data_IF_210589837102
#
_entry.id   IF_210589837102
#
_cell.length_a   1.000
_cell.length_b   1.000
_cell.length_c   1.000
_cell.angle_alpha   90.00
_cell.angle_beta   90.00
_cell.angle_gamma   90.00
#
_symmetry.space_group_name_H-M   'P 1'
#
loop_
_entity.id
_entity.type
_entity.pdbx_description
1 polymer ?
#
# COMPACT_ATOMS: atom_id res chain seq x y z
N UNK A 1 11.27 -16.02 -1.20
CA UNK A 1 9.90 -15.95 -2.05
C UNK A 1 10.56 -14.48 -2.80
N UNK A 2 10.41 -14.53 -4.03
CA UNK A 2 10.59 -13.86 -4.48
C UNK A 2 9.16 -12.67 -4.64
N UNK A 3 8.98 -11.76 -3.84
CA UNK A 3 7.60 -11.24 -3.53
C UNK A 3 7.83 -9.71 -4.31
N UNK A 4 8.24 -9.44 -5.45
CA UNK A 4 8.68 -8.21 -6.05
C UNK A 4 7.96 -8.35 -7.79
N UNK A 5 7.00 -7.02 -7.73
CA UNK A 5 6.89 -7.34 -9.26
C UNK A 5 7.69 -6.67 -10.16
N UNK A 6 8.54 -6.98 -10.18
CA UNK A 6 9.55 -6.66 -11.04
C UNK A 6 9.90 -7.84 -12.14
N UNK A 7 9.75 -7.38 -13.30
CA UNK A 7 9.71 -8.58 -14.48
C UNK A 7 11.07 -9.21 -14.22
N UNK A 8 11.01 -10.22 -14.94
CA UNK A 8 12.16 -10.84 -15.05
C UNK A 8 12.31 -10.58 -16.75
N UNK A 9 13.86 -10.64 -17.48
CA UNK A 9 13.97 -10.45 -18.95
C UNK A 9 13.93 -11.88 -19.62
N UNK A 10 13.21 -11.90 -20.55
CA UNK A 10 13.73 -12.61 -21.29
C UNK A 10 14.23 -11.56 -22.52
N UNK A 11 15.62 -11.59 -22.63
CA UNK A 11 15.71 -10.88 -23.55
C UNK A 11 15.72 -11.11 -25.41
N UNK A 12 14.14 -9.64 -25.18
CA UNK A 12 13.38 -9.48 -26.62
C UNK A 12 14.91 -8.59 -27.06
N UNK A 13 15.54 -9.04 -27.75
CA UNK A 13 17.17 -8.65 -28.48
C UNK A 13 16.32 -8.41 -29.49
N UNK A 14 15.15 -8.75 -30.34
CA UNK A 14 14.62 -8.09 -31.55
C UNK A 14 14.24 -6.89 -31.72
N UNK A 15 14.70 -5.71 -32.42
CA UNK A 15 13.92 -5.11 -32.41
C UNK A 15 12.19 -4.71 -33.37
N UNK A 16 12.27 -5.75 -33.68
CA UNK A 16 11.08 -6.16 -34.80
C UNK A 16 9.82 -6.76 -33.83
N UNK A 17 10.23 -7.28 -32.87
CA UNK A 17 9.39 -7.56 -31.35
C UNK A 17 8.85 -6.84 -30.44
N UNK A 18 9.30 -5.25 -30.45
CA UNK A 18 9.55 -4.37 -29.56
C UNK A 18 8.13 -3.77 -30.81
N UNK A 19 9.06 -3.44 -31.45
CA UNK A 19 8.16 -2.54 -33.04
C UNK A 19 7.09 -3.20 -33.04
N UNK A 20 6.67 -4.09 -32.92
CA UNK A 20 5.43 -5.50 -33.07
C UNK A 20 4.60 -5.13 -31.82
N UNK A 21 5.24 -4.87 -30.69
CA UNK A 21 4.41 -4.94 -29.86
C UNK A 21 3.73 -3.05 -29.61
N UNK A 22 4.79 -2.35 -29.74
CA UNK A 22 4.25 -0.98 -29.93
C UNK A 22 3.21 -0.80 -30.70
N UNK A 23 3.09 -1.34 -31.82
CA UNK A 23 2.23 -1.47 -32.78
C UNK A 23 0.74 -1.72 -32.41
N UNK A 24 0.99 -2.94 -31.72
CA UNK A 24 -0.01 -3.73 -31.11
C UNK A 24 -1.16 -2.21 -29.97
N UNK A 25 0.08 -2.22 -29.35
CA UNK A 25 -0.84 -0.82 -28.32
C UNK A 25 -1.11 0.32 -28.92
N UNK A 26 -0.29 0.87 -29.91
CA UNK A 26 -1.00 1.70 -30.72
C UNK A 26 -2.34 1.93 -30.93
N UNK A 27 -2.57 0.62 -31.46
CA UNK A 27 -3.94 0.61 -32.23
C UNK A 27 -5.02 -0.01 -31.31
N UNK A 28 -4.52 -0.41 -30.67
CA UNK A 28 -5.35 -0.61 -29.53
C UNK A 28 -5.82 0.47 -28.81
N UNK A 29 -4.98 1.17 -28.29
CA UNK A 29 -5.34 2.46 -28.16
C UNK A 29 -6.17 3.54 -28.80
N UNK A 30 -6.12 3.21 -30.11
CA UNK A 30 -6.62 3.84 -31.14
C UNK A 30 -8.29 3.78 -31.19
N UNK A 31 -8.59 2.48 -31.47
CA UNK A 31 -9.70 1.78 -30.86
C UNK A 31 -10.66 1.77 -30.04
N UNK A 32 -9.90 2.04 -28.75
CA UNK A 32 -10.49 2.30 -27.54
C UNK A 32 -11.21 3.35 -27.69
N UNK A 33 -10.03 5.02 -28.22
CA UNK A 33 -10.03 6.32 -27.91
C UNK A 33 -11.41 6.50 -29.35
N UNK A 34 -11.44 5.58 -30.02
CA UNK A 34 -12.67 6.13 -31.10
C UNK A 34 -13.52 5.32 -30.48
N UNK A 35 -13.80 5.05 -29.53
CA UNK A 35 -15.34 4.61 -28.95
C UNK A 35 -15.70 5.24 -27.38
N UNK A 36 -16.56 6.13 -28.14
CA UNK A 36 -17.34 6.89 -26.84
C UNK A 36 -17.79 6.15 -25.55
N UNK A 37 -19.03 4.77 -25.83
CA UNK A 37 -19.24 4.02 -25.21
C UNK A 37 -18.35 3.50 -24.29
N UNK A 38 -17.02 3.22 -24.79
CA UNK A 38 -15.64 2.52 -23.23
C UNK A 38 -16.31 3.90 -22.12
N UNK A 39 -15.79 5.15 -22.10
CA UNK A 39 -15.59 5.91 -21.04
C UNK A 39 -17.30 6.12 -20.54
N UNK A 40 -18.32 5.94 -21.27
CA UNK A 40 -19.56 6.30 -21.03
C UNK A 40 -20.39 5.23 -19.66
N UNK A 41 -19.52 4.13 -19.70
CA UNK A 41 -19.76 2.89 -19.11
C UNK A 41 -19.56 3.26 -17.18
N UNK A 42 -21.15 2.91 -16.89
CA UNK A 42 -21.14 3.61 -15.42
C UNK A 42 -19.63 2.75 -14.38
N UNK A 43 -20.07 1.52 -14.51
CA UNK A 43 -18.53 0.78 -13.59
C UNK A 43 -17.39 1.01 -14.95
N UNK A 44 -16.77 2.10 -15.18
CA UNK A 44 -16.19 2.06 -15.99
C UNK A 44 -14.48 1.33 -15.64
N UNK A 45 -14.40 2.21 -14.15
CA UNK A 45 -12.95 0.76 -13.50
C UNK A 45 -12.85 -0.57 -13.44
N UNK A 46 -14.08 -1.47 -13.62
CA UNK A 46 -14.29 -2.33 -13.47
C UNK A 46 -14.46 -3.25 -14.67
N UNK A 47 -14.45 -2.75 -15.87
CA UNK A 47 -15.30 -3.24 -17.27
C UNK A 47 -13.79 -3.22 -18.14
N UNK A 48 -12.74 -1.78 -17.85
CA UNK A 48 -12.06 -1.49 -18.52
C UNK A 48 -11.24 -2.74 -19.03
N UNK A 49 -10.59 -3.15 -17.92
CA UNK A 49 -10.00 -4.28 -18.25
C UNK A 49 -10.15 -5.25 -19.58
N UNK A 50 -11.17 -6.20 -19.24
CA UNK A 50 -12.39 -6.29 -20.67
C UNK A 50 -12.00 -5.76 -21.78
N UNK A 51 -12.22 -4.16 -21.80
CA UNK A 51 -12.49 -3.37 -23.13
C UNK A 51 -11.01 -3.81 -23.82
N UNK A 52 -10.30 -3.35 -22.68
CA UNK A 52 -9.02 -3.78 -23.76
C UNK A 52 -8.22 -4.89 -23.66
N UNK A 53 -8.43 -5.94 -22.78
CA UNK A 53 -8.27 -7.43 -23.50
C UNK A 53 -9.28 -7.29 -25.43
N UNK A 54 -10.28 -7.30 -25.42
CA UNK A 54 -11.35 -7.26 -26.64
C UNK A 54 -10.82 -6.42 -27.49
N UNK A 55 -10.34 -5.42 -27.70
CA UNK A 55 -9.31 -4.10 -28.81
C UNK A 55 -8.13 -4.88 -28.92
N UNK A 56 -6.89 -5.43 -27.86
CA UNK A 56 -6.13 -6.39 -28.26
C UNK A 56 -6.34 -7.65 -29.21
N UNK A 57 -7.36 -8.19 -28.81
CA UNK A 57 -7.37 -9.53 -29.85
C UNK A 57 -7.85 -8.72 -30.96
N UNK A 58 -8.61 -7.81 -31.44
CA UNK A 58 -9.01 -6.99 -32.70
C UNK A 58 -8.04 -6.41 -33.52
N UNK A 59 -6.84 -5.90 -32.75
CA UNK A 59 -6.02 -4.94 -33.12
C UNK A 59 -5.16 -6.23 -33.39
N UNK A 60 -4.81 -7.67 -32.70
CA UNK A 60 -3.48 -8.37 -33.71
C UNK A 60 -3.92 -9.34 -34.83
N UNK A 61 -5.67 -9.28 -34.85
CA UNK A 61 -6.31 -9.27 -36.08
C UNK A 61 -5.81 -8.72 -37.61
N UNK A 62 -6.13 -7.61 -37.02
CA UNK A 62 -5.82 -6.49 -37.94
C UNK A 62 -4.49 -6.30 -38.59
N UNK A 63 -3.87 -6.43 -37.66
CA UNK A 63 -2.37 -6.37 -38.01
C UNK A 63 -1.85 -7.20 -37.98
N UNK A 64 -2.30 -8.81 -38.51
CA UNK A 64 -1.60 -9.79 -38.89
C UNK A 64 -0.51 -10.58 -37.87
N UNK A 65 -0.48 -9.99 -36.85
CA UNK A 65 0.28 -10.15 -36.10
C UNK A 65 0.86 -11.89 -35.20
N UNK A 66 1.43 -12.40 -34.44
CA UNK A 66 1.81 -13.51 -34.35
C UNK A 66 1.07 -13.71 -32.74
N UNK A 67 0.72 -12.51 -32.06
CA UNK A 67 0.33 -12.25 -30.49
C UNK A 67 -0.46 -13.16 -29.78
N UNK A 68 -0.39 -14.17 -29.23
CA UNK A 68 -1.48 -14.95 -28.45
C UNK A 68 -2.10 -13.81 -27.26
N UNK A 69 -3.52 -13.05 -27.14
CA UNK A 69 -3.80 -12.75 -26.09
C UNK A 69 -4.54 -13.34 -24.91
N UNK A 70 -3.76 -13.35 -23.86
CA UNK A 70 -4.75 -14.22 -22.73
C UNK A 70 -5.11 -13.29 -21.26
N UNK A 71 -6.00 -13.24 -21.57
CA UNK A 71 -6.90 -12.21 -19.94
C UNK A 71 -6.30 -12.85 -19.05
N UNK A 72 -5.75 -12.66 -17.92
CA UNK A 72 -5.82 -13.01 -16.68
C UNK A 72 -6.45 -12.75 -15.20
N UNK A 73 -7.44 -13.97 -15.44
CA UNK A 73 -8.15 -13.46 -14.07
C UNK A 73 -7.82 -13.57 -12.51
N UNK A 74 -8.47 -12.75 -11.94
CA UNK A 74 -7.88 -13.15 -10.21
C UNK A 74 -6.66 -11.87 -9.78
N UNK A 75 -6.28 -11.94 -8.75
CA UNK A 75 -5.64 -10.76 -8.06
C UNK A 75 -3.67 -11.02 -8.71
N UNK A 76 -3.63 -11.07 -9.99
CA UNK A 76 -2.15 -12.00 -10.87
C UNK A 76 -2.04 -10.69 -10.64
N UNK A 77 -0.58 -10.86 -11.50
CA UNK A 77 -0.48 -9.23 -12.15
C UNK A 77 1.30 -9.96 -12.98
N UNK A 78 0.76 -9.15 -14.42
CA UNK A 78 0.08 -8.60 -14.99
C UNK A 78 -1.68 -9.09 -15.24
N UNK A 79 -2.52 -8.01 -15.72
CA UNK A 79 -4.07 -8.09 -16.09
C UNK A 79 -3.89 -9.10 -17.70
N UNK A 80 -3.10 -9.01 -18.23
CA UNK A 80 -3.43 -9.66 -19.75
C UNK A 80 -1.53 -9.70 -20.37
N UNK A 81 -1.41 -10.99 -20.63
CA UNK A 81 -0.20 -11.55 -21.23
C UNK A 81 -0.44 -11.23 -22.95
N UNK A 82 0.42 -10.55 -23.52
CA UNK A 82 0.79 -10.99 -24.89
C UNK A 82 1.80 -12.15 -25.00
N UNK A 83 1.73 -13.12 -25.69
CA UNK A 83 2.77 -14.53 -25.81
C UNK A 83 2.42 -14.76 -27.68
N UNK A 84 4.41 -14.72 -27.69
CA UNK A 84 4.32 -15.47 -29.49
C UNK A 84 5.07 -16.89 -28.81
N UNK A 85 5.68 -17.36 -28.28
CA UNK A 85 5.93 -18.45 -27.64
C UNK A 85 6.51 -18.62 -26.37
N UNK A 86 6.07 -20.07 -25.91
CA UNK A 86 6.75 -19.82 -24.22
C UNK A 86 7.64 -19.32 -23.81
N UNK A 87 8.96 -18.88 -24.06
CA UNK A 87 9.64 -17.63 -23.61
C UNK A 87 9.83 -16.26 -23.98
N UNK A 88 8.61 -16.03 -24.94
CA UNK A 88 8.54 -14.24 -25.41
C UNK A 88 7.35 -14.42 -25.07
N UNK A 89 6.94 -13.82 -23.99
CA UNK A 89 5.71 -13.38 -23.73
C UNK A 89 5.95 -11.89 -22.78
N UNK A 90 4.95 -10.79 -23.36
CA UNK A 90 4.88 -9.43 -22.74
C UNK A 90 3.78 -9.32 -21.81
N UNK A 91 4.04 -8.64 -20.57
CA UNK A 91 2.82 -8.04 -19.59
C UNK A 91 1.81 -6.96 -20.31
N UNK A 92 0.55 -6.65 -19.93
CA UNK A 92 -0.55 -5.53 -20.18
C UNK A 92 -0.91 -5.32 -18.36
N UNK A 93 -0.75 -4.47 -18.01
CA UNK A 93 -1.47 -4.03 -16.59
C UNK A 93 -2.16 -3.02 -16.56
N UNK A 94 -3.56 -2.55 -16.18
CA UNK A 94 -4.32 -1.83 -16.98
C UNK A 94 -4.99 -1.30 -15.47
N UNK A 95 -4.82 0.37 -15.68
CA UNK A 95 -4.59 1.10 -14.69
C UNK A 95 -6.16 2.13 -15.38
N UNK A 96 -6.38 2.19 -14.24
CA UNK A 96 -7.87 3.62 -14.73
C UNK A 96 -7.75 4.87 -13.60
N UNK A 97 -7.84 5.97 -14.17
CA UNK A 97 -7.82 7.33 -13.60
C UNK A 97 -9.53 7.80 -13.69
N UNK A 98 -9.92 8.12 -12.18
CA UNK A 98 -11.67 8.46 -12.71
C UNK A 98 -11.65 10.31 -12.50
N UNK A 99 -10.52 10.57 -11.67
CA UNK A 99 -10.33 11.73 -11.29
C UNK A 99 -9.79 13.09 -12.92
N UNK A 100 -11.06 14.36 -12.45
CA UNK A 100 -11.04 15.12 -13.69
C UNK A 100 -9.66 16.30 -13.84
N UNK A 101 -9.02 15.97 -12.75
CA UNK A 101 -7.51 16.44 -12.44
C UNK A 101 -6.56 16.44 -13.77
N UNK A 102 -5.45 17.17 -14.14
CA UNK A 102 -4.64 16.79 -15.13
C UNK A 102 -3.95 15.61 -14.93
N UNK A 103 -3.54 15.33 -13.73
CA UNK A 103 -2.50 14.30 -13.04
C UNK A 103 -2.81 12.64 -13.76
N UNK A 104 -1.87 12.38 -14.11
CA UNK A 104 -1.66 10.58 -14.96
C UNK A 104 -1.32 9.96 -13.68
N UNK A 105 -1.01 10.37 -12.57
CA UNK A 105 -0.92 9.83 -11.27
C UNK A 105 -1.66 8.45 -10.88
N UNK A 106 -1.73 7.40 -10.71
CA UNK A 106 -2.18 5.70 -10.08
C UNK A 106 -1.18 5.25 -9.43
N UNK A 107 -1.82 4.42 -8.28
CA UNK A 107 -1.41 3.37 -7.79
C UNK A 107 -0.78 2.01 -8.24
N UNK A 108 0.03 1.75 -7.94
CA UNK A 108 0.70 0.34 -8.58
C UNK A 108 0.40 -0.73 -7.47
N UNK A 109 0.90 -1.74 -7.53
CA UNK A 109 0.91 -3.46 -6.69
C UNK A 109 1.60 -2.80 -5.65
N UNK A 110 1.36 -4.22 -4.71
CA UNK A 110 2.62 -3.76 -3.46
C UNK A 110 3.82 -3.84 -3.63
N UNK A 111 5.40 -3.25 -3.56
CA UNK A 111 6.21 -3.98 -3.05
C UNK A 111 6.68 -5.35 -2.93
N UNK A 112 5.59 -5.51 -2.32
CA UNK A 112 6.31 -6.27 -0.95
C UNK A 112 5.56 -7.85 -1.63
N UNK A 113 4.89 -7.95 -2.11
CA UNK A 113 3.18 -8.83 -2.57
C UNK A 113 3.89 -9.18 -4.10
N UNK A 114 4.31 -10.19 -4.59
CA UNK A 114 4.48 -10.59 -6.13
C UNK A 114 3.31 -11.77 -6.19
N UNK A 115 1.86 -11.39 -7.07
CA UNK A 115 1.02 -11.91 -7.69
C UNK A 115 1.42 -12.61 -8.79
N UNK A 116 2.75 -12.31 -9.13
CA UNK A 116 2.93 -11.83 -10.71
C UNK A 116 3.15 -13.78 -11.32
N UNK A 117 2.53 -13.26 -12.58
CA UNK A 117 2.90 -14.72 -13.49
C UNK A 117 4.07 -15.05 -13.72
N UNK A 118 4.87 -15.72 -13.76
CA UNK A 118 5.93 -16.08 -14.21
C UNK A 118 6.19 -16.06 -16.10
N UNK A 119 7.28 -16.40 -16.49
CA UNK A 119 7.49 -15.93 -17.94
C UNK A 119 6.72 -14.51 -18.65
N UNK A 120 6.44 -13.61 -17.34
CA UNK A 120 6.31 -12.98 -18.04
C UNK A 120 7.82 -11.38 -18.26
N UNK A 121 8.19 -11.36 -19.65
CA UNK A 121 9.27 -10.42 -19.22
C UNK A 121 9.31 -9.25 -19.09
N UNK A 122 8.34 -8.40 -19.91
CA UNK A 122 8.36 -6.58 -19.47
C UNK A 122 6.95 -6.73 -19.08
N UNK A 123 6.70 -5.48 -18.55
CA UNK A 123 5.33 -5.25 -18.20
C UNK A 123 5.09 -3.63 -19.03
N UNK A 124 3.88 -2.94 -19.56
CA UNK A 124 3.54 -1.95 -20.02
C UNK A 124 2.00 -1.80 -19.11
N UNK A 125 2.55 -0.84 -18.53
CA UNK A 125 1.32 0.07 -18.26
C UNK A 125 0.53 0.66 -19.21
N UNK A 126 -0.86 0.35 -19.54
CA UNK A 126 -1.93 1.08 -19.82
C UNK A 126 -2.84 1.37 -19.37
N UNK A 127 -3.25 2.13 -19.51
CA UNK A 127 -3.51 3.42 -18.67
C UNK A 127 -4.71 4.22 -19.01
N UNK A 128 -5.83 4.52 -18.60
CA UNK A 128 -7.14 5.30 -19.41
C UNK A 128 -7.53 6.18 -18.22
N UNK A 129 -7.42 7.44 -18.71
CA UNK A 129 -8.48 8.81 -17.86
C UNK A 129 -9.98 8.52 -18.39
N UNK A 130 -10.85 8.20 -17.96
CA UNK A 130 -12.35 8.50 -17.59
C UNK A 130 -12.80 9.74 -18.78
N UNK A 131 -12.55 10.87 -17.83
CA UNK A 131 -13.04 12.44 -18.62
C UNK A 131 -11.73 13.26 -17.95
N UNK A 132 -11.55 13.75 -19.62
CA UNK A 132 -11.73 13.80 -20.99
C UNK A 132 -10.76 12.18 -21.07
N UNK A 133 -11.62 11.26 -21.93
CA UNK A 133 -11.35 10.09 -21.98
C UNK A 133 -10.07 9.90 -22.98
N UNK A 134 -9.01 9.68 -22.65
CA UNK A 134 -8.08 9.28 -23.32
C UNK A 134 -6.64 7.96 -22.20
N UNK A 135 -6.20 7.89 -23.46
CA UNK A 135 -5.14 6.36 -23.07
C UNK A 135 -3.67 6.94 -22.89
N UNK A 136 -2.78 6.11 -21.96
CA UNK A 136 -1.20 6.07 -22.48
C UNK A 136 -1.33 4.99 -22.14
N UNK A 137 -0.09 4.55 -22.49
CA UNK A 137 0.80 3.13 -22.31
C UNK A 137 2.36 3.90 -22.06
N UNK A 138 3.13 3.19 -21.84
CA UNK A 138 4.70 3.12 -21.48
C UNK A 138 5.02 1.42 -20.88
N UNK A 139 6.14 1.16 -20.55
CA UNK A 139 6.92 0.05 -20.04
C UNK A 139 6.94 0.92 -18.37
N UNK A 140 6.61 -0.95 -17.65
CA UNK A 140 6.06 -0.03 -16.38
C UNK A 140 7.32 0.55 -15.57
N UNK A 141 8.46 0.25 -15.93
CA UNK A 141 10.17 0.99 -15.57
C UNK A 141 10.20 2.11 -15.70
N UNK A 142 9.09 2.56 -16.51
CA UNK A 142 9.61 4.06 -17.72
C UNK A 142 8.44 5.20 -16.13
N UNK A 143 7.48 4.48 -15.89
CA UNK A 143 6.38 5.27 -15.41
C UNK A 143 6.55 4.86 -13.55
N UNK A 144 7.49 4.75 -12.95
CA UNK A 144 7.70 4.17 -12.12
C UNK A 144 7.81 5.37 -11.26
N UNK A 145 7.35 6.61 -10.62
CA UNK A 145 8.08 7.71 -10.32
C UNK A 145 8.78 7.75 -8.68
N UNK A 146 7.67 6.71 -7.72
CA UNK A 146 8.11 6.66 -6.34
C UNK A 146 7.03 5.37 -5.85
N UNK A 147 7.94 5.22 -4.43
CA UNK A 147 7.36 4.37 -3.59
C UNK A 147 6.34 5.33 -2.57
N UNK A 148 4.81 5.39 -2.58
CA UNK A 148 3.76 4.92 -1.59
C UNK A 148 3.84 4.66 -0.44
N UNK A 149 3.93 5.21 0.38
CA UNK A 149 3.83 4.59 1.66
C UNK A 149 1.74 4.39 2.12
N UNK A 150 1.47 3.52 1.74
CA UNK A 150 0.82 2.96 2.53
C UNK A 150 0.86 2.00 3.41
N UNK A 151 -0.54 0.97 4.15
CA UNK A 151 -0.55 -0.07 4.56
C UNK A 151 0.36 -1.24 4.70
N UNK A 152 1.08 -1.27 2.85
CA UNK A 152 2.34 -1.92 2.25
C UNK A 152 2.91 -0.86 1.47
N UNK A 153 4.13 -0.53 1.72
CA UNK A 153 4.79 0.27 0.25
C UNK A 153 4.44 -0.36 -0.79
N UNK A 154 4.11 0.42 -1.62
CA UNK A 154 3.17 0.63 -3.11
C UNK A 154 4.01 0.98 -4.34
N UNK A 155 4.18 1.09 -5.72
CA UNK A 155 4.58 1.80 -6.55
C UNK A 155 3.38 3.17 -6.94
N UNK A 156 4.41 4.11 -6.99
CA UNK A 156 3.17 5.25 -7.52
C UNK A 156 3.47 5.82 -8.97
N UNK A 157 2.88 5.46 -10.14
CA UNK A 157 2.92 5.20 -11.13
C UNK A 157 2.79 6.91 -11.74
N UNK A 158 3.42 7.44 -12.39
CA UNK A 158 3.47 8.48 -13.04
C UNK A 158 3.11 8.24 -14.96
N UNK A 159 2.43 8.60 -15.68
CA UNK A 159 2.20 8.63 -17.11
C UNK A 159 2.69 9.80 -17.57
N UNK A 160 3.09 10.86 -16.94
CA UNK A 160 3.17 11.92 -17.66
C UNK A 160 5.12 11.81 -17.30
N UNK A 161 5.73 10.77 -16.06
CA UNK A 161 7.34 10.94 -15.59
C UNK A 161 8.03 10.95 -16.65
N UNK A 162 9.22 11.69 -17.17
CA UNK A 162 10.22 11.45 -18.02
C UNK A 162 10.94 10.03 -17.24
N UNK A 163 11.67 9.23 -18.52
CA UNK A 163 12.69 8.13 -17.67
C UNK A 163 13.82 8.54 -16.93
N UNK A 164 14.23 9.78 -16.69
CA UNK A 164 14.97 10.55 -16.11
C UNK A 164 14.39 10.43 -14.52
N UNK A 165 12.98 11.00 -14.33
CA UNK A 165 12.56 11.28 -13.06
C UNK A 165 12.36 9.76 -12.69
N UNK A 166 11.82 8.58 -13.31
CA UNK A 166 12.05 7.36 -13.18
C UNK A 166 12.57 6.86 -11.26
N UNK A 167 11.65 5.97 -10.62
CA UNK A 167 12.34 5.48 -9.47
C UNK A 167 13.94 5.02 -9.87
N UNK A 168 13.86 4.27 -11.24
CA UNK A 168 15.01 3.55 -10.84
C UNK A 168 16.62 4.53 -12.05
N UNK A 169 15.92 5.82 -12.20
CA UNK A 169 16.65 6.98 -12.35
C UNK A 169 17.96 7.30 -10.75
N UNK A 170 16.46 7.27 -10.24
CA UNK A 170 16.40 8.20 -8.61
C UNK A 170 17.45 7.09 -7.68
N UNK A 171 17.57 5.74 -7.81
CA UNK A 171 18.29 4.74 -7.40
C UNK A 171 19.61 4.60 -7.84
N UNK A 172 20.03 5.19 -9.43
CA UNK A 172 21.41 5.04 -10.07
C UNK A 172 21.71 3.41 -10.51
N UNK A 173 20.75 2.92 -10.74
CA UNK A 173 20.07 1.27 -11.07
C UNK A 173 19.34 1.47 -12.36
N UNK A 174 19.84 0.38 -13.11
CA UNK A 174 18.92 -0.06 -14.30
C UNK A 174 17.64 -0.81 -13.82
N UNK A 175 17.04 -1.61 -14.34
CA UNK A 175 15.76 -2.03 -14.57
C UNK A 175 16.33 -3.14 -14.24
N UNK A 176 17.37 -3.89 -14.96
CA UNK A 176 18.18 -4.84 -15.34
C UNK A 176 18.73 -5.41 -14.27
N UNK A 177 19.34 -4.46 -13.63
CA UNK A 177 20.47 -4.85 -12.35
C UNK A 177 19.39 -4.69 -10.98
N UNK A 178 18.51 -3.97 -10.99
CA UNK A 178 17.32 -4.56 -9.59
C UNK A 178 16.66 -5.89 -9.76
N UNK A 179 16.68 -6.27 -10.74
CA UNK A 179 16.36 -7.47 -11.40
C UNK A 179 16.70 -8.54 -11.18
N UNK A 180 18.02 -8.04 -11.41
CA UNK A 180 19.24 -9.74 -11.16
C UNK A 180 19.23 -9.87 -10.03
N UNK A 181 19.01 -8.78 -8.87
CA UNK A 181 19.48 -8.85 -7.22
C UNK A 181 19.02 -10.16 -6.82
N UNK A 182 19.62 -10.85 -5.89
CA UNK A 182 19.07 -11.92 -5.30
C UNK A 182 17.82 -11.72 -4.25
N UNK A 183 17.65 -10.11 -3.67
CA UNK A 183 16.57 -9.51 -3.21
C UNK A 183 16.73 -8.41 -3.76
N UNK A 184 15.96 -7.89 -4.59
CA UNK A 184 15.45 -6.44 -5.41
C UNK A 184 15.06 -5.50 -4.23
N UNK A 185 14.48 -5.69 -3.28
CA UNK A 185 13.67 -5.00 -2.30
C UNK A 185 15.09 -4.56 -1.33
N UNK A 186 16.07 -4.98 -1.57
CA UNK A 186 17.41 -4.07 -0.90
C UNK A 186 17.81 -2.52 -1.57
N UNK A 187 17.51 -2.40 -2.75
CA UNK A 187 17.51 -1.44 -3.74
C UNK A 187 16.93 -0.26 -3.26
N UNK A 188 15.31 -0.62 -2.94
CA UNK A 188 14.41 0.27 -2.21
C UNK A 188 14.92 1.08 -1.01
N UNK A 189 15.35 0.03 -0.34
CA UNK A 189 15.47 0.53 0.92
C UNK A 189 16.27 1.84 1.46
N UNK A 190 17.70 2.00 0.91
CA UNK A 190 18.18 2.97 0.72
C UNK A 190 16.63 4.06 0.53
N UNK A 191 16.58 4.11 -0.61
CA UNK A 191 15.72 4.95 -0.90
C UNK A 191 14.42 5.41 -0.16
N UNK A 192 13.59 4.37 0.53
CA UNK A 192 12.62 4.43 1.47
C UNK A 192 13.52 5.54 2.78
N UNK A 193 14.39 4.71 3.49
CA UNK A 193 14.89 5.22 4.68
C UNK A 193 15.43 7.05 3.95
N UNK A 194 16.33 7.21 2.85
CA UNK A 194 16.56 8.64 2.77
C UNK A 194 14.98 9.87 2.53
N UNK A 195 14.09 8.93 1.72
CA UNK A 195 12.54 9.77 2.10
C UNK A 195 12.37 9.80 3.77
N UNK A 196 12.11 8.76 4.40
CA UNK A 196 11.65 9.44 5.54
C UNK A 196 12.43 10.06 6.97
N UNK A 197 14.14 9.89 6.47
CA UNK A 197 15.03 11.02 6.90
C UNK A 197 14.32 12.37 6.66
N UNK A 198 13.97 12.88 5.00
CA UNK A 198 13.81 13.63 4.36
C UNK A 198 12.14 14.38 4.95
N UNK A 199 11.20 13.51 4.96
CA UNK A 199 9.81 14.08 5.60
C UNK A 199 10.03 14.26 7.46
N UNK A 200 11.08 13.39 7.75
CA UNK A 200 11.10 13.56 9.47
C UNK A 200 11.73 15.11 9.94
N UNK A 201 13.16 15.38 8.56
CA UNK A 201 13.43 16.57 8.50
C UNK A 201 12.31 18.01 8.41
N UNK A 202 11.55 17.36 7.22
CA UNK A 202 10.28 18.96 7.21
C UNK A 202 9.30 18.58 8.31
N UNK A 203 9.18 18.07 9.21
CA UNK A 203 8.08 18.04 10.43
C UNK A 203 7.99 18.77 10.73
N UNK A 204 7.27 20.13 11.04
CA UNK A 204 7.02 20.33 12.45
C UNK A 204 6.45 19.52 13.69
N UNK A 205 7.03 18.99 14.37
CA UNK A 205 6.19 18.45 15.51
C UNK A 205 4.82 18.43 15.59
N UNK A 206 4.12 19.42 15.38
CA UNK A 206 2.69 19.66 15.52
C UNK A 206 1.80 18.55 14.58
N UNK A 207 2.09 18.15 13.14
CA UNK A 207 1.60 17.54 12.70
C UNK A 207 0.86 16.22 12.75
N UNK A 208 1.31 15.54 13.46
CA UNK A 208 1.51 14.17 13.69
C UNK A 208 0.60 13.63 14.71
N UNK A 209 0.22 14.54 15.59
CA UNK A 209 -0.83 14.02 16.89
C UNK A 209 -1.21 15.80 17.32
N UNK A 210 -2.37 16.17 16.38
CA UNK A 210 -2.97 17.42 16.27
C UNK A 210 -3.94 16.98 17.54
N UNK A 211 -3.78 15.46 18.40
CA UNK A 211 -4.84 15.78 19.34
C UNK A 211 -4.02 15.51 20.71
N UNK A 212 -2.68 15.40 20.37
CA UNK A 212 -1.51 15.53 21.81
C UNK A 212 -1.09 16.54 21.51
N UNK A 213 -1.77 17.45 22.97
CA UNK A 213 -1.24 19.07 22.84
C UNK A 213 0.38 19.61 22.36
N UNK A 214 0.43 20.17 21.44
CA UNK A 214 1.86 20.63 21.63
C UNK A 214 2.81 21.05 22.25
N UNK A 215 2.34 21.47 23.53
CA UNK A 215 2.54 22.09 24.81
C UNK A 215 2.73 20.71 25.68
N UNK A 216 2.73 19.67 25.39
CA UNK A 216 3.15 18.57 25.83
C UNK A 216 4.43 18.38 25.81
N UNK A 217 5.66 18.55 26.85
CA UNK A 217 6.74 17.91 26.80
C UNK A 217 7.20 16.69 26.54
N UNK A 218 5.91 15.95 26.64
CA UNK A 218 6.01 14.63 26.70
C UNK A 218 5.95 13.71 25.53
N UNK A 219 5.85 14.08 24.04
CA UNK A 219 6.16 13.53 22.98
C UNK A 219 7.75 13.58 23.46
N UNK A 220 8.13 14.52 23.42
CA UNK A 220 9.85 14.53 23.45
C UNK A 220 10.56 13.34 24.45
N UNK A 221 9.37 13.03 25.27
CA UNK A 221 9.73 11.91 26.42
C UNK A 221 9.22 10.76 25.62
N UNK A 222 8.45 10.28 25.43
CA UNK A 222 8.18 9.00 24.81
C UNK A 222 9.65 8.72 23.77
N UNK A 223 9.51 9.85 22.74
CA UNK A 223 11.08 9.66 21.95
C UNK A 223 12.05 8.97 22.60
N UNK A 224 12.37 9.95 24.01
CA UNK A 224 13.81 10.17 24.65
C UNK A 224 13.54 8.89 25.80
N UNK A 225 12.94 8.65 26.44
CA UNK A 225 13.32 7.37 27.63
C UNK A 225 12.99 5.94 27.21
N UNK A 226 11.87 6.05 25.60
CA UNK A 226 12.61 4.61 24.91
C UNK A 226 13.78 4.50 23.93
N UNK A 227 14.95 5.61 24.39
CA UNK A 227 16.06 5.48 23.79
C UNK A 227 16.48 4.20 23.09
N UNK A 228 16.42 3.15 24.13
CA UNK A 228 16.53 1.50 23.53
C UNK A 228 15.89 1.23 22.35
N UNK A 229 14.58 1.10 22.47
CA UNK A 229 13.21 1.24 21.70
C UNK A 229 13.54 1.72 20.46
N UNK A 230 14.07 3.81 20.86
CA UNK A 230 14.39 4.19 19.39
C UNK A 230 15.38 4.10 19.23
N UNK A 231 16.22 3.80 19.86
CA UNK A 231 17.79 3.50 18.85
C UNK A 231 18.07 2.30 18.53
N UNK A 232 17.29 1.36 18.46
CA UNK A 232 16.91 -0.43 17.84
C UNK A 232 16.59 0.52 16.64
N UNK A 233 15.39 1.38 16.95
CA UNK A 233 14.58 1.17 15.62
C UNK A 233 14.61 2.98 14.55
N UNK A 234 15.55 3.40 15.59
CA UNK A 234 16.04 4.81 14.64
C UNK A 234 17.60 4.42 14.61
N UNK A 235 17.70 3.23 14.40
CA UNK A 235 18.60 2.45 13.20
C UNK A 235 18.21 2.62 11.54
N UNK A 236 18.62 3.06 10.83
CA UNK A 236 18.48 2.81 9.44
C UNK A 236 18.03 1.61 8.87
N UNK A 237 17.74 0.90 9.72
CA UNK A 237 17.23 -0.36 9.54
C UNK A 237 16.15 -0.20 9.40
N UNK A 238 15.38 -0.83 8.08
CA UNK A 238 13.68 -1.18 7.90
C UNK A 238 13.45 -2.22 8.41
N UNK A 239 11.93 -3.06 9.24
CA UNK A 239 12.07 -3.86 9.76
C UNK A 239 10.69 -4.54 9.21
N UNK A 240 10.15 -5.45 9.02
CA UNK A 240 9.00 -6.23 8.59
C UNK A 240 8.48 -6.74 9.88
N UNK A 241 7.29 -6.46 10.23
CA UNK A 241 6.30 -6.71 11.18
C UNK A 241 6.29 -8.32 11.97
N UNK A 242 6.45 -8.71 11.29
CA UNK A 242 6.39 -10.43 11.43
C UNK A 242 8.63 -10.45 12.09
N UNK A 243 9.04 -9.78 11.90
CA UNK A 243 10.32 -9.61 11.93
C UNK A 243 10.65 -9.54 14.04
N UNK A 244 9.83 -8.78 14.34
CA UNK A 244 9.97 -7.94 15.53
C UNK A 244 9.47 -9.05 16.79
N UNK A 245 10.15 -9.08 17.82
CA UNK A 245 9.07 -10.18 18.85
C UNK A 245 7.59 -10.03 19.14
N UNK A 246 7.34 -11.23 19.86
CA UNK A 246 5.91 -10.82 20.14
C UNK A 246 5.93 -9.76 21.27
N UNK A 247 6.32 -9.63 22.10
CA UNK A 247 6.36 -8.47 23.24
C UNK A 247 6.48 -7.06 22.60
N UNK A 248 7.44 -6.83 21.16
CA UNK A 248 7.29 -5.41 20.39
C UNK A 248 5.92 -5.27 19.78
N UNK A 249 5.13 -6.57 19.15
CA UNK A 249 4.63 -6.49 18.41
C UNK A 249 2.95 -6.07 19.33
N UNK A 250 2.92 -6.61 20.83
CA UNK A 250 1.96 -6.83 21.54
C UNK A 250 1.84 -5.00 22.06
N UNK A 251 3.66 -4.56 22.11
CA UNK A 251 3.12 -3.19 22.74
C UNK A 251 2.81 -1.81 21.23
N UNK A 252 3.14 -2.64 20.25
CA UNK A 252 2.78 -1.76 19.61
C UNK A 252 1.46 -1.69 18.86
N UNK A 253 0.28 -2.72 18.92
CA UNK A 253 -0.51 -3.16 18.84
C UNK A 253 -1.80 -2.08 19.84
N UNK A 254 -1.08 -2.12 21.22
CA UNK A 254 -1.63 -1.17 22.21
C UNK A 254 -1.62 0.13 21.54
N UNK A 255 -0.25 0.38 21.67
CA UNK A 255 0.41 1.92 21.42
C UNK A 255 -0.63 2.31 20.43
N UNK A 256 -0.61 1.42 19.33
CA UNK A 256 -1.07 2.34 18.15
C UNK A 256 -2.19 2.54 18.03
N UNK A 257 -3.03 1.68 18.86
CA UNK A 257 -4.78 1.71 19.66
C UNK A 257 -5.22 3.30 20.23
N UNK A 258 -3.82 3.22 20.88
CA UNK A 258 -4.42 4.71 21.82
C UNK A 258 -3.75 5.83 20.67
N UNK A 259 -2.85 6.00 19.97
CA UNK A 259 -2.30 7.23 19.52
C UNK A 259 -3.67 7.20 17.75
N UNK A 260 -3.95 6.07 17.47
CA UNK A 260 -4.67 6.41 15.92
C UNK A 260 -6.04 5.13 16.51
N UNK A 261 -7.00 5.41 17.46
CA UNK A 261 -8.39 5.14 18.04
C UNK A 261 -9.18 4.72 16.14
N UNK A 262 -8.57 5.34 15.34
CA UNK A 262 -9.53 5.01 14.08
C UNK A 262 -9.24 3.27 13.72
N UNK A 263 -8.30 3.12 13.99
CA UNK A 263 -8.60 1.29 13.89
C UNK A 263 -9.32 0.94 14.11
N UNK A 264 -10.22 1.27 14.84
CA UNK A 264 -11.10 0.26 15.52
C UNK A 264 -12.21 0.14 13.95
N UNK A 265 -12.52 1.27 13.46
CA UNK A 265 -13.35 1.71 12.22
C UNK A 265 -12.86 0.84 11.07
N UNK A 266 -11.31 0.30 11.08
CA UNK A 266 -10.45 0.07 9.86
C UNK A 266 -9.90 1.25 9.04
N UNK A 267 -9.56 2.05 9.79
CA UNK A 267 -9.12 2.98 9.13
C UNK A 267 -7.63 3.00 9.43
N UNK A 268 -6.56 2.46 8.73
CA UNK A 268 -5.15 1.72 9.11
C UNK A 268 -4.16 2.91 8.70
N UNK A 269 -4.57 3.78 7.95
CA UNK A 269 -3.53 4.59 6.70
C UNK A 269 -2.70 5.20 7.18
N UNK A 270 -3.20 6.25 8.95
CA UNK A 270 -1.96 7.25 8.91
C UNK A 270 -2.06 6.32 10.29
N UNK A 271 -1.94 5.22 10.82
CA UNK A 271 -0.87 4.42 11.49
C UNK A 271 0.23 3.47 10.79
N UNK A 272 0.21 3.30 9.70
CA UNK A 272 0.71 2.19 8.69
C UNK A 272 1.81 3.34 8.51
N UNK A 273 1.38 4.50 7.99
CA UNK A 273 2.36 5.67 7.22
C UNK A 273 3.09 6.40 8.95
N UNK A 274 2.93 6.49 10.10
CA UNK A 274 3.20 6.74 10.96
C UNK A 274 4.48 5.62 11.79
N UNK A 275 4.14 3.77 11.64
CA UNK A 275 4.49 2.83 11.89
C UNK A 275 6.10 2.95 11.08
N UNK A 276 5.67 3.30 9.99
CA UNK A 276 6.92 3.32 8.36
C UNK A 276 7.50 4.47 8.97
N UNK A 277 7.43 5.93 9.50
CA UNK A 277 8.00 7.18 8.87
C UNK A 277 8.73 7.12 10.86
N UNK A 278 8.14 6.90 11.60
CA UNK A 278 8.45 7.02 12.69
C UNK A 278 9.26 5.57 13.19
N UNK A 279 8.98 4.59 12.84
CA UNK A 279 9.74 2.97 13.17
C UNK A 279 10.73 2.35 12.53
N UNK A 280 10.42 2.52 11.12
CA UNK A 280 10.83 1.71 10.32
C UNK A 280 10.58 0.64 9.58
N UNK A 281 8.95 0.33 10.68
CA UNK A 281 8.30 -0.95 10.26
C UNK A 281 7.67 -0.93 9.30
N UNK A 282 7.57 -1.83 8.54
CA UNK A 282 6.42 -1.98 7.66
C UNK A 282 5.67 -3.38 8.08
N UNK A 283 4.25 -2.86 7.97
CA UNK A 283 3.28 -3.84 8.46
C UNK A 283 2.56 -4.14 7.36
N UNK A 284 2.66 -5.46 6.10
CA UNK A 284 1.98 -5.59 4.58
C UNK A 284 0.19 -5.76 4.80
N UNK A 285 -0.10 -5.96 6.40
CA UNK A 285 -1.39 -6.30 6.45
C UNK A 285 -1.95 -6.03 7.90
N UNK A 286 -1.98 -4.64 7.95
CA UNK A 286 -2.83 -4.01 9.11
C UNK A 286 -4.10 -4.65 9.85
N UNK A 287 -4.86 -5.20 8.79
CA UNK A 287 -5.79 -5.92 8.86
C UNK A 287 -6.19 -7.14 9.65
N UNK A 288 -5.17 -7.62 8.98
CA UNK A 288 -4.74 -9.28 9.61
C UNK A 288 -3.96 -8.94 11.26
N UNK A 289 -3.54 -7.73 11.63
CA UNK A 289 -3.03 -7.41 13.01
C UNK A 289 -3.88 -6.78 13.77
N UNK A 290 -4.59 -6.34 13.27
CA UNK A 290 -6.13 -5.53 14.29
C UNK A 290 -7.45 -6.15 13.72
N UNK A 291 -7.71 -6.55 13.31
CA UNK A 291 -9.64 -7.36 12.97
C UNK A 291 -9.30 -8.19 11.99
N UNK A 292 -8.83 -8.82 11.41
CA UNK A 292 -9.29 -9.95 10.65
C UNK A 292 -9.44 -11.17 11.40
N UNK A 293 -10.42 -12.02 10.87
CA UNK A 293 -10.26 -13.54 11.62
C UNK A 293 -11.83 -13.39 12.48
N UNK A 294 -12.98 -12.38 11.41
CA UNK A 294 -14.40 -12.26 11.54
C UNK A 294 -14.97 -11.49 13.18
N UNK A 295 -15.85 -12.47 13.77
CA UNK A 295 -16.57 -12.33 14.89
C UNK A 295 -15.94 -13.48 15.88
N UNK A 296 -15.53 -12.83 17.22
CA UNK A 296 -15.43 -14.01 17.85
C UNK A 296 -16.47 -13.80 19.32
N UNK A 297 -16.26 -15.09 20.44
CA UNK A 297 -17.33 -15.29 21.73
C UNK A 297 -16.10 -14.26 23.14
N UNK A 298 -17.14 -13.02 23.35
CA UNK A 298 -16.48 -12.57 24.51
C UNK A 298 -17.24 -12.79 25.55
N UNK A 299 -17.02 -13.43 26.91
CA UNK A 299 -18.29 -13.69 27.69
C UNK A 299 -19.96 -14.03 27.34
N UNK A 300 -19.90 -14.83 25.87
CA UNK A 300 -20.91 -15.06 25.94
C UNK A 300 -21.66 -14.60 24.73
N UNK A 301 -21.10 -13.16 24.13
CA UNK A 301 -21.54 -11.84 22.91
C UNK A 301 -20.72 -11.75 22.16
N UNK A 302 -21.01 -12.50 21.00
CA UNK A 302 -20.50 -12.65 19.65
C UNK A 302 -20.12 -10.76 19.41
N UNK A 303 -18.23 -10.66 19.04
CA UNK A 303 -18.20 -9.61 19.05
C UNK A 303 -17.28 -9.41 17.45
N UNK A 304 -17.02 -7.90 17.34
CA UNK A 304 -16.10 -7.96 16.07
C UNK A 304 -14.76 -8.75 16.75
N UNK A 305 -13.76 -9.17 15.89
CA UNK A 305 -12.37 -9.68 16.20
C UNK A 305 -11.81 -8.31 16.95
N UNK A 306 -12.16 -7.37 16.18
CA UNK A 306 -11.14 -6.09 16.48
C UNK A 306 -11.59 -5.31 18.43
N UNK A 307 -12.63 -5.85 18.71
CA UNK A 307 -13.22 -5.69 19.98
C UNK A 307 -12.70 -6.80 20.44
N UNK A 308 -12.80 -7.83 20.44
CA UNK A 308 -12.01 -9.31 21.26
C UNK A 308 -10.70 -8.81 21.42
N UNK A 309 -10.10 -8.27 20.43
CA UNK A 309 -8.31 -7.83 20.58
C UNK A 309 -8.12 -6.73 21.76
N UNK A 310 -8.57 -5.80 21.45
CA UNK A 310 -8.74 -4.77 22.69
C UNK A 310 -9.02 -5.06 23.74
N UNK A 311 -10.08 -6.28 24.33
CA UNK A 311 -9.99 -6.91 25.40
C UNK A 311 -8.88 -7.44 26.01
N UNK A 312 -8.19 -7.99 24.78
CA UNK A 312 -6.73 -9.27 24.92
C UNK A 312 -5.87 -8.38 25.74
N UNK A 313 -5.67 -6.91 24.67
CA UNK A 313 -4.66 -5.73 25.00
C UNK A 313 -4.80 -5.37 25.72
N UNK A 314 -5.98 -4.91 26.43
CA UNK A 314 -6.30 -4.24 27.82
C UNK A 314 -4.85 -3.91 28.61
N UNK A 315 -4.46 -4.83 29.09
CA UNK A 315 -3.17 -4.81 30.18
C UNK A 315 -2.12 -4.01 29.54
N UNK A 316 -1.85 -4.32 28.48
CA UNK A 316 -0.78 -3.52 27.64
C UNK A 316 -1.36 -1.90 27.49
N UNK A 317 -2.79 -2.19 27.29
CA UNK A 317 -3.01 -0.55 26.78
C UNK A 317 -2.99 0.41 28.57
N UNK A 318 -3.16 -0.36 29.49
CA UNK A 318 -3.03 0.23 30.83
C UNK A 318 -1.96 0.48 30.99
N UNK A 319 -0.89 -0.38 31.18
CA UNK A 319 0.31 -0.53 30.67
C UNK A 319 1.27 0.53 30.50
N UNK A 320 0.93 0.67 28.96
CA UNK A 320 1.32 2.62 28.59
C UNK A 320 0.61 3.68 29.39
N UNK A 321 0.02 3.35 29.26
CA UNK A 321 -0.55 4.48 30.19
C UNK A 321 0.16 5.02 31.35
N UNK A 322 0.38 4.43 32.54
CA UNK A 322 1.13 4.18 33.60
C UNK A 322 2.31 4.44 33.67
N UNK A 323 2.81 3.52 32.83
CA UNK A 323 4.57 3.27 32.63
C UNK A 323 4.90 4.87 31.68
N UNK A 324 4.26 5.14 30.66
CA UNK A 324 4.67 6.58 30.19
C UNK A 324 3.92 7.64 30.63
N UNK A 325 3.46 7.41 32.20
CA UNK A 325 3.09 8.99 32.81
C UNK A 325 2.27 9.37 31.73
N UNK A 326 1.53 9.01 31.21
CA UNK A 326 0.36 9.96 30.06
C UNK A 326 -0.70 11.21 31.03
N UNK A 327 -1.01 12.03 30.63
CA UNK A 327 -2.12 12.46 31.28
C UNK A 327 -3.60 12.05 31.45
N UNK A 328 -4.21 11.86 32.12
CA UNK A 328 -5.80 11.92 32.52
C UNK A 328 -6.58 12.35 31.61
N UNK A 329 -5.99 13.45 30.48
CA UNK A 329 -6.73 14.13 29.67
C UNK A 329 -6.52 13.63 28.24
N UNK A 330 -5.52 12.31 28.12
CA UNK A 330 -5.54 12.01 27.41
C UNK A 330 -6.04 10.33 27.25
N UNK A 331 -6.39 9.90 28.15
CA UNK A 331 -6.64 8.63 28.05
C UNK A 331 -8.54 9.00 28.14
N UNK A 332 -8.96 10.62 28.74
CA UNK A 332 -10.51 10.82 28.53
C UNK A 332 -10.86 11.43 27.29
N UNK A 333 -9.64 12.05 26.26
CA UNK A 333 -9.59 12.31 25.07
C UNK A 333 -10.06 10.45 24.09
N UNK A 334 -8.84 9.93 23.79
CA UNK A 334 -8.77 8.82 23.88
C UNK A 334 -10.83 7.84 24.02
N UNK A 335 -10.73 7.59 25.37
CA UNK A 335 -12.03 7.34 25.50
C UNK A 335 -13.26 7.66 24.70
N UNK A 336 -13.17 8.95 24.57
CA UNK A 336 -14.39 9.83 24.22
C UNK A 336 -14.14 9.62 22.36
N UNK A 337 -13.07 9.44 21.97
CA UNK A 337 -12.45 8.79 20.47
C UNK A 337 -13.21 7.68 20.23
N UNK A 338 -13.02 6.72 21.28
CA UNK A 338 -13.66 5.67 20.93
C UNK A 338 -15.02 5.09 20.84
N UNK A 339 -15.75 5.93 21.98
CA UNK A 339 -17.05 5.82 22.37
C UNK A 339 -18.07 6.63 21.21
N UNK A 340 -17.17 7.65 20.12
CA UNK A 340 -17.78 8.38 19.15
C UNK A 340 -17.81 7.44 18.05
N UNK A 341 -17.06 5.80 18.12
CA UNK A 341 -17.10 5.28 16.73
C UNK A 341 -18.72 4.88 17.11
N UNK A 342 -18.84 5.26 15.67
CA UNK A 342 -20.30 5.04 14.71
C UNK A 342 -20.96 3.36 14.84
N UNK A 343 -19.11 2.63 13.93
CA UNK A 343 -19.93 1.32 13.38
C UNK A 343 -20.25 0.40 14.29
N UNK A 344 -20.05 0.41 15.87
CA UNK A 344 -20.69 -0.33 17.16
C UNK A 344 -21.81 0.07 17.37
N UNK A 345 -22.77 -0.94 17.56
CA UNK A 345 -24.36 -0.57 18.23
C UNK A 345 -24.71 -1.81 18.94
N UNK A 346 -25.84 -1.29 19.55
CA UNK A 346 -26.45 -2.37 20.64
C UNK A 346 -25.30 -3.22 21.36
N UNK A 347 -25.61 -4.34 21.85
CA UNK A 347 -24.33 -5.35 22.64
C UNK A 347 -22.97 -5.46 22.47
N UNK A 348 -22.69 -5.13 21.47
CA UNK A 348 -21.21 -4.90 21.00
C UNK A 348 -20.46 -3.54 21.02
N UNK A 349 -21.46 -2.79 21.34
CA UNK A 349 -20.76 -1.26 21.68
C UNK A 349 -20.73 -1.11 22.95
N UNK A 350 -21.39 -1.62 23.83
CA UNK A 350 -21.67 -2.17 25.52
C UNK A 350 -20.68 -2.71 25.58
N UNK A 351 -20.45 -3.67 25.11
CA UNK A 351 -18.72 -4.25 25.55
C UNK A 351 -17.81 -3.79 25.38
N UNK A 352 -17.59 -2.98 24.52
CA UNK A 352 -16.63 -1.81 24.48
C UNK A 352 -16.71 -1.06 25.32
N UNK A 353 -17.72 -0.11 25.61
CA UNK A 353 -17.50 0.87 26.68
C UNK A 353 -17.23 0.36 27.90
N UNK A 354 -17.51 -1.29 28.02
CA UNK A 354 -17.45 -1.92 29.66
C UNK A 354 -15.78 -1.99 29.48
N UNK A 355 -15.05 -2.32 28.08
CA UNK A 355 -13.84 -3.02 28.23
C UNK A 355 -12.78 -1.27 28.64
N UNK A 356 -13.41 -0.54 28.24
CA UNK A 356 -12.72 1.00 27.80
C UNK A 356 -12.92 1.22 29.41
N UNK A 357 -14.05 1.25 30.26
CA UNK A 357 -13.84 1.72 31.47
C UNK A 357 -13.16 0.90 32.59
N UNK A 358 -13.25 -0.47 31.94
CA UNK A 358 -11.77 -1.08 33.14
C UNK A 358 -10.60 -0.76 32.73
N UNK A 359 -10.56 -0.56 31.43
CA UNK A 359 -8.69 0.36 31.21
C UNK A 359 -9.06 1.41 31.71
N UNK A 360 -10.12 2.33 32.21
CA UNK A 360 -9.83 3.69 32.84
C UNK A 360 -9.56 3.61 33.95
N UNK A 361 -10.14 2.31 35.04
CA UNK A 361 -10.09 2.22 36.48
C UNK A 361 -9.04 1.34 36.91
N UNK A 362 -7.84 1.27 36.19
CA UNK A 362 -7.06 0.99 36.88
C UNK A 362 -5.66 1.66 35.70
N UNK A 363 -6.31 2.88 35.23
CA UNK A 363 -4.77 3.73 34.94
C UNK A 363 -4.53 4.78 36.06
N UNK A 364 -3.66 4.44 36.88
CA UNK A 364 -2.97 5.21 37.98
C UNK A 364 -2.58 6.57 37.43
N UNK A 365 -2.83 7.42 38.38
CA UNK A 365 -2.87 9.00 37.94
C UNK A 365 -2.08 9.82 38.97
#
# INVERSE_FOLDING_TARGET
MNTFAIGENINIKEASLKESFDNLLSLTKEKLESRPSVSQKKDFWKSFEEDVHIALLESTKDLHIPWKIEYISGHKFPDIVARINEKQSLGIEVKTISTRNNSWKVMGGSIMESTRIPDVSRIHIFCAKQDPFKIRYKPFEECVENVAVTHSPRYMLDMDASKQDSLFSKLGKTYEEIRQMKNPFDAFKDFIVEQRKNNLKQRKVDDDFWWYSPNSNQINTIELEDQKFANKMVGLEMQFWNQLTRDEQHFLRAYLLIIFPNIIEGNYNDASKWLLQTQGIINPSFRDTFSAGGRQDLAGIKVPKIIFNIASWKDDIIKIFNEKKLPQQDFEYWKEKVFAISKFSGPEKDVLIKIVKEIGANIVH
#
